data_IF_363793324713
#
_entry.id   IF_363793324713
#
_cell.length_a   1.000
_cell.length_b   1.000
_cell.length_c   1.000
_cell.angle_alpha   90.00
_cell.angle_beta   90.00
_cell.angle_gamma   90.00
#
_symmetry.space_group_name_H-M   'P 1'
#
loop_
_entity.id
_entity.type
_entity.pdbx_description
1 polymer ?
#
# COMPACT_ATOMS: atom_id res chain seq x y z
N UNK A 1 -33.73 -67.19 0.44
CA UNK A 1 -34.53 -66.10 0.91
C UNK A 1 -34.06 -65.30 2.18
N UNK A 2 -33.30 -64.34 2.05
CA UNK A 2 -32.59 -63.55 3.04
C UNK A 2 -32.00 -62.03 2.44
N UNK A 3 -33.12 -61.43 2.39
CA UNK A 3 -32.66 -60.10 1.71
C UNK A 3 -32.04 -59.33 3.00
N UNK A 4 -30.72 -58.82 1.67
CA UNK A 4 -29.94 -57.55 2.80
C UNK A 4 -29.95 -56.30 2.41
N UNK A 5 -30.51 -55.45 3.47
CA UNK A 5 -30.96 -54.46 2.94
C UNK A 5 -29.95 -53.19 3.72
N UNK A 6 -28.77 -52.61 2.50
CA UNK A 6 -28.27 -51.79 2.56
C UNK A 6 -28.17 -50.78 2.90
N UNK A 7 -28.37 -50.09 4.24
CA UNK A 7 -28.63 -48.38 4.50
C UNK A 7 -27.26 -47.68 3.60
N UNK A 8 -27.59 -46.87 2.98
CA UNK A 8 -27.05 -45.39 2.03
C UNK A 8 -26.81 -44.71 3.28
N UNK A 9 -26.05 -44.15 4.27
CA UNK A 9 -26.08 -42.72 5.02
C UNK A 9 -25.00 -41.91 3.64
N UNK A 10 -26.02 -40.75 3.10
CA UNK A 10 -25.78 -39.63 2.90
C UNK A 10 -25.23 -38.40 3.70
N UNK A 11 -23.87 -38.51 3.79
CA UNK A 11 -23.37 -37.32 4.40
C UNK A 11 -23.69 -36.04 3.15
N UNK A 12 -24.49 -35.25 4.07
CA UNK A 12 -24.67 -33.93 3.67
C UNK A 12 -23.32 -33.10 4.00
N UNK A 13 -22.35 -32.97 3.42
CA UNK A 13 -21.47 -31.74 3.12
C UNK A 13 -22.03 -30.36 3.29
N UNK A 14 -22.24 -29.69 4.49
CA UNK A 14 -22.11 -28.40 4.35
C UNK A 14 -21.08 -27.66 3.82
N UNK A 15 -21.30 -27.20 2.36
CA UNK A 15 -20.29 -25.94 2.06
C UNK A 15 -20.37 -24.78 2.74
N UNK A 16 -20.08 -24.51 3.29
CA UNK A 16 -19.32 -22.68 3.52
C UNK A 16 -18.94 -21.81 2.31
N UNK A 17 -20.44 -21.69 1.41
CA UNK A 17 -20.04 -21.25 0.20
C UNK A 17 -19.59 -19.48 0.81
N UNK A 18 -18.37 -19.54 0.37
CA UNK A 18 -18.12 -17.80 -0.03
C UNK A 18 -18.63 -17.54 -1.23
N UNK A 19 -19.53 -16.44 -1.32
CA UNK A 19 -20.52 -15.63 -2.06
C UNK A 19 -19.16 -14.74 -2.89
N UNK A 20 -18.54 -15.47 -4.09
CA UNK A 20 -17.78 -14.51 -5.02
C UNK A 20 -18.93 -12.97 -5.10
N UNK A 21 -17.95 -11.91 -5.00
CA UNK A 21 -18.26 -10.89 -4.74
C UNK A 21 -19.43 -10.77 -6.77
N UNK A 22 -20.02 -10.16 -6.86
CA UNK A 22 -20.69 -10.04 -8.21
C UNK A 22 -20.08 -8.82 -8.61
N UNK A 23 -20.01 -9.00 -9.79
CA UNK A 23 -19.17 -7.47 -10.53
C UNK A 23 -20.68 -7.15 -11.25
N UNK A 24 -20.87 -5.55 -10.29
CA UNK A 24 -21.93 -4.76 -11.29
C UNK A 24 -21.40 -4.36 -12.56
N UNK A 25 -22.41 -4.43 -13.98
CA UNK A 25 -21.82 -4.30 -15.08
C UNK A 25 -22.85 -2.76 -15.16
N UNK A 26 -22.32 -1.71 -15.21
CA UNK A 26 -23.24 -0.49 -15.53
C UNK A 26 -23.97 -0.28 -16.42
N UNK A 27 -24.72 -0.22 -17.50
CA UNK A 27 -25.91 -0.33 -18.59
C UNK A 27 -24.75 1.10 -19.06
N UNK A 28 -23.81 0.87 -20.32
CA UNK A 28 -23.90 1.63 -21.32
C UNK A 28 -23.51 3.55 -21.20
N UNK A 29 -22.02 3.35 -21.65
CA UNK A 29 -20.95 4.64 -21.57
C UNK A 29 -22.05 5.30 -23.14
N UNK A 30 -23.09 6.52 -22.69
CA UNK A 30 -23.20 7.38 -23.27
C UNK A 30 -22.18 8.66 -22.92
N UNK A 31 -21.50 8.72 -24.17
CA UNK A 31 -20.78 10.04 -24.50
C UNK A 31 -20.82 10.90 -23.51
N UNK A 32 -19.71 11.43 -22.47
CA UNK A 32 -19.88 12.55 -21.71
C UNK A 32 -18.68 13.50 -22.11
N UNK A 33 -19.25 14.35 -22.65
CA UNK A 33 -18.43 15.99 -22.92
C UNK A 33 -17.35 16.23 -21.75
N UNK A 34 -16.06 16.31 -22.47
CA UNK A 34 -15.01 16.82 -21.69
C UNK A 34 -15.20 17.49 -20.37
N UNK A 35 -15.63 17.29 -19.26
CA UNK A 35 -15.68 18.20 -18.20
C UNK A 35 -14.06 18.02 -17.33
N UNK A 36 -13.62 19.40 -17.00
CA UNK A 36 -11.99 19.44 -15.86
C UNK A 36 -12.25 18.28 -15.11
N UNK A 37 -11.74 17.84 -14.74
CA UNK A 37 -11.19 17.26 -13.41
C UNK A 37 -12.02 17.13 -12.02
N UNK A 38 -13.45 17.01 -12.12
CA UNK A 38 -14.16 16.89 -10.75
C UNK A 38 -14.17 15.90 -10.16
N UNK A 39 -14.21 15.79 -8.91
CA UNK A 39 -13.72 14.98 -7.94
C UNK A 39 -14.98 14.52 -7.66
N UNK A 40 -15.06 12.75 -8.14
CA UNK A 40 -16.54 12.20 -7.32
C UNK A 40 -16.73 11.99 -6.47
N UNK A 41 -18.29 12.25 -6.23
CA UNK A 41 -19.27 12.39 -5.41
C UNK A 41 -18.57 11.30 -4.26
N UNK A 42 -18.17 10.05 -4.16
CA UNK A 42 -17.10 9.09 -3.25
C UNK A 42 -15.66 9.56 -3.14
N UNK A 43 -15.41 10.80 -3.28
CA UNK A 43 -13.69 10.69 -3.46
C UNK A 43 -12.98 10.05 -4.04
N UNK A 44 -13.66 9.50 -5.31
CA UNK A 44 -12.58 8.67 -6.02
C UNK A 44 -11.63 9.32 -6.93
N UNK A 45 -10.38 8.41 -6.92
CA UNK A 45 -9.92 9.59 -8.09
C UNK A 45 -9.91 8.65 -9.59
N UNK A 46 -9.81 6.95 -9.77
CA UNK A 46 -9.96 6.17 -10.35
C UNK A 46 -10.80 6.72 -11.66
N UNK A 47 -10.48 7.76 -12.65
CA UNK A 47 -11.47 8.45 -13.46
C UNK A 47 -11.10 8.29 -14.76
N UNK A 48 -11.49 7.45 -15.84
CA UNK A 48 -11.04 6.98 -17.09
C UNK A 48 -10.96 8.61 -17.87
N UNK A 49 -9.83 8.65 -18.45
CA UNK A 49 -8.88 9.88 -18.87
C UNK A 49 -9.25 9.76 -20.70
N UNK A 50 -10.35 9.67 -21.78
CA UNK A 50 -10.35 9.59 -22.75
C UNK A 50 -10.48 7.91 -23.06
N UNK A 51 -10.79 7.78 -24.58
CA UNK A 51 -11.05 6.27 -25.05
C UNK A 51 -9.97 5.32 -24.60
N UNK A 52 -10.01 3.95 -24.27
CA UNK A 52 -9.55 2.83 -24.34
C UNK A 52 -9.40 2.54 -22.82
N UNK A 53 -10.44 3.20 -21.67
CA UNK A 53 -10.45 2.76 -20.35
C UNK A 53 -11.79 1.98 -20.02
N UNK A 54 -11.71 0.80 -19.00
CA UNK A 54 -12.93 -0.03 -18.87
C UNK A 54 -13.01 0.01 -17.61
N UNK A 55 -13.90 0.52 -16.71
CA UNK A 55 -14.17 0.39 -15.31
C UNK A 55 -14.49 -0.29 -15.19
N UNK A 56 -14.42 -1.27 -13.64
CA UNK A 56 -15.33 -2.02 -13.05
C UNK A 56 -15.21 -2.10 -11.55
N UNK A 57 -16.43 -2.26 -11.19
CA UNK A 57 -17.03 -1.86 -10.09
C UNK A 57 -17.30 -2.72 -8.75
N UNK A 58 -17.42 -2.90 -7.69
CA UNK A 58 -17.54 -4.33 -7.06
C UNK A 58 -17.63 -3.85 -5.67
N UNK A 59 -19.45 -4.14 -5.18
CA UNK A 59 -19.71 -4.66 -3.84
C UNK A 59 -19.50 -5.68 -3.08
N UNK A 60 -18.82 -5.76 -2.57
CA UNK A 60 -18.17 -6.20 -1.61
C UNK A 60 -18.89 -6.75 -0.36
N UNK A 61 -19.70 -5.28 0.20
CA UNK A 61 -20.11 -5.23 2.01
C UNK A 61 -21.56 -5.98 1.27
N UNK A 62 -22.14 -5.68 0.29
CA UNK A 62 -23.66 -6.23 0.20
C UNK A 62 -24.40 -5.24 0.25
N UNK A 63 -24.63 -3.97 0.06
CA UNK A 63 -24.91 -2.33 0.67
C UNK A 63 -25.65 -1.87 -0.63
N UNK A 64 -25.40 -2.81 -2.03
CA UNK A 64 -25.84 -1.70 -3.44
C UNK A 64 -25.22 -0.50 -3.72
N UNK A 65 -23.87 -0.47 -2.95
CA UNK A 65 -22.82 0.64 -3.16
C UNK A 65 -21.45 0.15 -3.47
N UNK A 66 -20.61 0.31 -4.47
CA UNK A 66 -19.32 -0.32 -4.88
C UNK A 66 -18.20 0.19 -3.91
N UNK A 67 -17.79 -0.92 -3.27
CA UNK A 67 -16.49 -0.65 -1.99
C UNK A 67 -15.36 -0.48 -3.39
N UNK A 68 -15.35 -1.50 -4.14
CA UNK A 68 -13.85 -1.17 -5.23
C UNK A 68 -13.91 -0.74 -5.96
N UNK A 69 -13.41 -0.02 -7.14
CA UNK A 69 -13.19 0.62 -8.31
C UNK A 69 -12.02 0.30 -8.82
N UNK A 70 -11.89 -0.63 -10.29
CA UNK A 70 -10.75 -0.68 -11.03
C UNK A 70 -10.88 -0.24 -12.07
N UNK A 71 -9.94 0.59 -12.53
CA UNK A 71 -9.65 1.26 -13.94
C UNK A 71 -8.58 0.41 -14.70
N UNK A 72 -9.10 0.03 -15.64
CA UNK A 72 -8.29 -0.35 -16.63
C UNK A 72 -7.85 -0.14 -17.99
N UNK A 73 -6.48 0.30 -18.83
CA UNK A 73 -6.50 0.91 -20.24
C UNK A 73 -6.21 -0.48 -21.21
N UNK A 74 -6.46 -0.21 -22.45
CA UNK A 74 -5.98 -1.52 -23.49
C UNK A 74 -4.87 -0.28 -23.73
N UNK A 75 -3.38 -1.40 -23.51
CA UNK A 75 -2.79 -0.69 -24.42
C UNK A 75 -2.01 -2.50 -24.87
N UNK A 76 -1.38 -1.69 -26.60
CA UNK A 76 -0.92 -1.83 -27.23
C UNK A 76 -2.39 -2.18 -28.42
N UNK A 77 -1.59 -2.74 -29.97
CA UNK A 77 -2.85 -2.37 -30.98
C UNK A 77 -3.48 -3.99 -31.39
N UNK A 78 -3.91 -4.40 -32.43
CA UNK A 78 -4.79 -5.48 -33.06
C UNK A 78 -4.56 -6.70 -32.08
N UNK A 79 -3.83 -7.83 -32.25
CA UNK A 79 -3.61 -9.05 -31.01
C UNK A 79 -2.64 -9.01 -30.47
N UNK A 80 -1.81 -8.16 -30.28
CA UNK A 80 -1.26 -7.56 -29.17
C UNK A 80 -1.66 -6.72 -28.07
N UNK A 81 -2.92 -6.08 -28.30
CA UNK A 81 -3.65 -5.67 -27.27
C UNK A 81 -4.42 -6.51 -26.52
N UNK A 82 -3.91 -6.28 -24.64
CA UNK A 82 -4.11 -6.35 -23.61
C UNK A 82 -5.22 -4.99 -22.45
N UNK A 83 -5.37 -5.48 -21.49
CA UNK A 83 -5.94 -4.89 -20.69
C UNK A 83 -5.22 -4.64 -19.47
N UNK A 84 -4.72 -3.63 -19.00
CA UNK A 84 -3.64 -3.75 -17.78
C UNK A 84 -4.79 -2.62 -16.78
N UNK A 85 -4.25 -3.16 -15.71
CA UNK A 85 -4.77 -2.38 -14.22
C UNK A 85 -3.78 -1.04 -14.37
N UNK A 86 -4.72 0.26 -14.62
CA UNK A 86 -3.58 1.84 -14.02
C UNK A 86 -4.33 2.04 -12.62
N UNK A 87 -5.28 2.03 -12.30
CA UNK A 87 -5.67 2.31 -11.16
C UNK A 87 -6.89 1.55 -10.20
N UNK A 88 -6.58 1.19 -9.03
CA UNK A 88 -7.40 0.41 -8.11
C UNK A 88 -8.01 1.73 -6.34
N UNK A 89 -9.24 1.50 -6.57
CA UNK A 89 -9.69 2.40 -5.10
C UNK A 89 -10.25 1.38 -4.47
N UNK A 90 -10.61 1.92 -3.30
CA UNK A 90 -11.43 0.64 -2.19
C UNK A 90 -12.00 1.97 -1.19
N UNK A 91 -12.93 1.82 -0.91
CA UNK A 91 -13.99 2.16 0.73
C UNK A 91 -13.91 0.71 1.38
N UNK A 92 -12.33 0.96 2.50
CA UNK A 92 -12.32 0.16 3.78
C UNK A 92 -13.49 -0.04 4.90
N UNK A 93 -14.12 0.85 5.20
CA UNK A 93 -14.80 1.09 6.05
C UNK A 93 -16.53 1.60 5.64
N UNK A 94 -16.51 1.02 4.89
CA UNK A 94 -18.35 1.37 4.14
C UNK A 94 -18.80 2.49 4.32
N UNK A 95 -18.12 4.13 4.59
CA UNK A 95 -18.85 5.36 4.63
C UNK A 95 -19.18 5.28 3.31
N UNK A 96 -18.81 4.83 1.81
CA UNK A 96 -19.16 5.25 0.46
C UNK A 96 -17.90 6.06 -0.04
N UNK A 97 -17.00 6.39 1.04
CA UNK A 97 -15.84 7.39 0.43
C UNK A 97 -14.44 6.32 0.08
N UNK A 98 -13.86 6.58 -0.93
CA UNK A 98 -12.85 6.08 -0.95
C UNK A 98 -11.61 5.94 -0.23
N UNK A 99 -11.26 5.33 0.62
CA UNK A 99 -10.31 5.43 1.56
C UNK A 99 -8.60 4.94 1.53
N UNK A 100 -8.46 3.95 0.00
CA UNK A 100 -7.47 3.99 -0.42
C UNK A 100 -7.37 4.15 -1.63
N UNK A 101 -6.29 4.49 -2.58
CA UNK A 101 -6.29 4.62 -4.42
C UNK A 101 -4.56 4.12 -4.37
N UNK A 102 -4.35 3.46 -5.48
CA UNK A 102 -2.90 2.44 -5.60
C UNK A 102 -3.27 2.71 -7.76
N UNK A 103 -2.25 3.52 -8.38
CA UNK A 103 -1.66 3.92 -8.88
C UNK A 103 -0.88 3.04 -9.79
N UNK A 104 -0.73 2.46 -10.68
CA UNK A 104 0.05 1.31 -11.48
C UNK A 104 0.59 1.95 -13.10
N UNK A 105 1.55 1.38 -13.39
CA UNK A 105 2.46 1.62 -14.72
C UNK A 105 1.78 1.18 -15.56
N UNK A 106 2.14 1.60 -17.12
CA UNK A 106 1.92 0.79 -17.99
C UNK A 106 2.15 -0.94 -18.28
N UNK A 107 2.70 -1.09 -17.07
CA UNK A 107 3.49 -2.49 -17.52
C UNK A 107 2.72 -3.44 -16.09
N UNK A 108 1.91 -2.21 -15.65
CA UNK A 108 1.06 -2.92 -14.49
C UNK A 108 1.70 -3.29 -12.84
N UNK A 109 2.61 -2.30 -12.79
CA UNK A 109 3.38 -2.47 -11.64
C UNK A 109 2.92 -1.25 -11.06
N UNK A 110 2.93 -1.42 -9.41
CA UNK A 110 2.65 -0.31 -8.68
C UNK A 110 3.48 1.29 -8.66
N UNK A 111 3.35 1.94 -8.53
CA UNK A 111 3.66 3.35 -8.61
C UNK A 111 3.71 4.18 -7.21
N UNK A 112 2.29 4.56 -7.16
CA UNK A 112 2.32 5.23 -5.70
C UNK A 112 0.67 4.41 -5.33
N UNK A 113 0.67 4.54 -3.69
CA UNK A 113 -0.57 4.44 -3.03
C UNK A 113 -0.71 5.25 -2.15
N UNK A 114 -1.78 6.24 -1.65
CA UNK A 114 -2.32 7.34 -0.92
C UNK A 114 -3.66 6.30 -0.43
N UNK A 115 -3.49 6.38 1.66
CA UNK A 115 -4.50 6.07 2.19
C UNK A 115 -4.81 7.29 3.38
N UNK A 116 -6.03 7.53 3.29
CA UNK A 116 -6.68 7.62 4.76
C UNK A 116 -7.27 6.32 5.71
N UNK A 117 -6.25 6.17 6.77
CA UNK A 117 -5.65 5.22 7.53
C UNK A 117 -6.83 5.17 8.84
N UNK A 118 -7.11 6.83 9.50
CA UNK A 118 -8.07 6.50 10.11
C UNK A 118 -9.68 6.98 9.87
N UNK A 119 -9.62 7.08 8.84
CA UNK A 119 -10.75 7.53 7.90
C UNK A 119 -11.77 8.77 8.23
N UNK A 120 -10.74 10.05 8.71
CA UNK A 120 -11.01 11.59 8.81
C UNK A 120 -11.63 11.77 7.43
N UNK A 121 -11.19 11.32 6.52
CA UNK A 121 -11.27 12.01 4.84
C UNK A 121 -10.14 12.30 4.43
N UNK A 122 -9.02 12.49 5.32
CA UNK A 122 -7.45 13.11 4.76
C UNK A 122 -6.65 12.00 4.19
N UNK A 123 -5.88 12.03 3.65
CA UNK A 123 -4.80 11.00 3.02
C UNK A 123 -3.72 11.17 4.17
N UNK A 124 -3.80 10.15 5.53
CA UNK A 124 -2.69 10.29 6.25
C UNK A 124 -1.22 9.45 5.62
N UNK A 125 -1.14 8.35 4.62
CA UNK A 125 -0.13 7.56 4.20
C UNK A 125 -0.03 7.76 2.50
N UNK A 126 1.41 7.82 2.03
CA UNK A 126 1.54 8.29 0.60
C UNK A 126 2.56 6.96 0.62
N UNK A 127 2.31 5.89 0.12
CA UNK A 127 3.29 4.47 -0.74
C UNK A 127 3.72 5.27 -1.90
N UNK A 128 5.63 4.95 -1.90
CA UNK A 128 5.87 5.12 -3.77
C UNK A 128 6.66 3.90 -3.89
N UNK A 129 6.66 3.35 -5.09
CA UNK A 129 7.11 2.29 -5.45
C UNK A 129 8.10 2.79 -6.68
N UNK A 130 9.13 2.17 -6.37
CA UNK A 130 10.01 1.66 -7.14
C UNK A 130 10.32 0.35 -7.98
N UNK A 131 10.22 0.35 -9.21
CA UNK A 131 10.14 -1.80 -9.66
C UNK A 131 9.34 -2.03 -8.45
N UNK A 132 8.37 -1.58 -8.53
CA UNK A 132 7.21 -2.43 -8.00
C UNK A 132 7.42 -2.76 -6.14
N UNK A 133 8.37 -2.23 -6.17
CA UNK A 133 8.71 -2.05 -4.35
C UNK A 133 8.63 -0.95 -4.07
N UNK A 134 8.41 -0.89 -2.70
CA UNK A 134 8.32 0.30 -2.02
C UNK A 134 9.66 0.97 -1.68
N UNK A 135 9.72 2.48 -2.07
CA UNK A 135 10.96 2.77 -2.09
C UNK A 135 10.80 3.87 -0.80
N UNK A 136 9.29 4.70 -0.66
CA UNK A 136 9.50 5.36 0.45
C UNK A 136 7.72 5.75 0.83
N UNK A 137 7.75 5.57 2.20
CA UNK A 137 6.82 5.85 2.58
C UNK A 137 6.74 7.33 3.56
N UNK A 138 5.64 8.14 3.34
CA UNK A 138 5.40 9.76 3.85
C UNK A 138 3.89 9.38 4.71
N UNK A 139 4.09 9.89 6.07
CA UNK A 139 3.16 9.68 6.89
C UNK A 139 2.64 10.53 7.56
N UNK A 140 1.81 11.05 8.12
CA UNK A 140 0.95 11.77 8.89
C UNK A 140 0.91 11.11 10.02
N UNK A 141 1.46 11.15 11.56
CA UNK A 141 1.72 10.62 12.32
C UNK A 141 0.37 10.88 13.29
N UNK A 142 0.58 12.22 13.41
CA UNK A 142 -0.37 13.09 13.94
C UNK A 142 -1.64 13.25 13.85
N UNK A 143 -1.88 13.22 12.61
CA UNK A 143 -3.19 13.67 12.20
C UNK A 143 -3.73 14.64 11.97
N UNK A 144 -2.88 15.65 11.81
CA UNK A 144 -3.18 17.27 11.16
C UNK A 144 -3.15 17.77 10.28
N UNK A 145 -3.22 16.74 9.30
CA UNK A 145 -2.88 17.02 8.11
C UNK A 145 -1.66 17.07 6.97
N UNK A 146 -0.35 16.75 7.99
CA UNK A 146 0.85 17.42 7.25
C UNK A 146 1.70 16.02 7.80
N UNK A 147 2.42 15.62 6.66
CA UNK A 147 3.60 14.84 6.43
C UNK A 147 4.49 14.99 8.02
N UNK A 148 4.69 14.35 8.81
CA UNK A 148 5.75 14.23 9.24
C UNK A 148 6.66 13.33 9.82
N UNK A 149 6.82 12.18 9.17
CA UNK A 149 7.54 10.75 8.89
C UNK A 149 7.71 10.36 7.54
N UNK A 150 8.77 10.19 7.09
CA UNK A 150 9.39 9.41 6.16
C UNK A 150 9.76 8.37 6.58
N UNK A 151 10.02 7.29 5.47
CA UNK A 151 10.33 5.95 5.81
C UNK A 151 11.49 5.82 4.19
N UNK A 152 12.28 5.31 4.18
CA UNK A 152 12.99 5.37 2.87
C UNK A 152 13.52 3.55 2.93
N UNK A 153 13.02 2.89 1.83
CA UNK A 153 13.12 1.67 1.73
C UNK A 153 14.22 1.11 1.05
N UNK A 154 15.68 0.11 1.07
CA UNK A 154 16.05 -0.41 0.20
C UNK A 154 15.69 -1.87 0.25
N UNK A 155 15.76 -2.38 -1.16
CA UNK A 155 15.28 -3.98 -1.45
C UNK A 155 14.17 -4.21 -0.25
N UNK A 156 12.78 -3.22 -0.04
CA UNK A 156 11.70 -3.77 0.60
C UNK A 156 11.87 -3.77 1.41
N UNK A 157 13.12 -3.87 2.39
CA UNK A 157 13.30 -3.50 4.03
C UNK A 157 13.35 -1.80 4.24
N UNK A 158 13.09 -1.39 5.53
CA UNK A 158 13.85 0.06 5.69
C UNK A 158 14.85 -0.08 5.76
N UNK A 159 15.54 1.21 5.55
CA UNK A 159 16.83 1.66 5.51
C UNK A 159 17.13 2.67 6.56
N UNK A 160 16.07 4.08 6.53
CA UNK A 160 16.07 5.45 7.63
C UNK A 160 14.88 5.53 7.03
N UNK A 161 14.50 6.02 8.29
CA UNK A 161 13.12 7.17 8.81
C UNK A 161 13.79 8.27 8.85
N UNK A 162 13.30 9.27 8.66
CA UNK A 162 13.45 10.70 8.91
C UNK A 162 12.24 11.29 9.94
N UNK A 163 11.95 12.17 10.69
CA UNK A 163 11.10 12.36 11.63
C UNK A 163 10.82 13.94 12.28
N UNK A 164 9.87 14.20 12.11
CA UNK A 164 9.92 16.04 12.48
C UNK A 164 8.69 15.70 13.68
N UNK A 165 9.22 15.37 14.93
CA UNK A 165 8.56 15.41 16.33
C UNK A 165 8.69 16.92 16.75
N UNK A 166 8.89 17.76 16.13
CA UNK A 166 8.81 19.11 16.62
C UNK A 166 7.81 20.10 15.98
N UNK A 167 7.54 19.37 14.95
CA UNK A 167 6.41 19.78 13.80
C UNK A 167 6.74 21.13 13.20
N UNK A 168 8.51 21.10 13.21
CA UNK A 168 8.90 22.33 12.21
C UNK A 168 8.57 22.26 10.80
N UNK A 169 8.70 21.13 10.37
CA UNK A 169 8.38 20.98 8.73
C UNK A 169 6.91 22.11 7.90
N UNK A 170 7.19 22.69 7.05
CA UNK A 170 6.21 23.25 6.44
C UNK A 170 5.80 22.65 4.67
N UNK A 171 4.88 22.85 4.47
CA UNK A 171 4.54 22.44 2.96
C UNK A 171 5.02 22.80 1.94
N UNK A 172 6.71 23.28 1.71
CA UNK A 172 7.40 23.48 1.32
C UNK A 172 8.83 23.37 1.20
N UNK A 173 9.04 22.90 2.63
CA UNK A 173 10.39 22.46 3.67
C UNK A 173 10.34 21.51 4.27
N UNK A 174 11.10 20.19 4.34
CA UNK A 174 11.03 19.43 4.97
C UNK A 174 11.94 19.54 5.82
N UNK A 175 11.44 19.63 7.45
CA UNK A 175 13.01 19.98 8.14
C UNK A 175 12.78 18.72 9.30
N UNK A 176 13.39 17.38 9.24
CA UNK A 176 13.19 16.16 10.19
C UNK A 176 14.27 16.89 11.63
N UNK A 177 13.84 16.27 12.26
CA UNK A 177 14.62 16.64 14.15
C UNK A 177 14.94 15.54 14.24
N UNK A 178 14.52 13.88 14.04
CA UNK A 178 15.29 13.09 14.29
C UNK A 178 15.34 11.89 13.19
N UNK A 179 16.93 11.34 12.71
CA UNK A 179 16.71 10.06 12.28
C UNK A 179 17.39 8.85 12.70
N UNK A 180 16.61 7.99 11.83
CA UNK A 180 16.83 6.44 12.58
C UNK A 180 16.96 5.49 11.78
N UNK A 181 17.92 4.87 11.84
CA UNK A 181 18.81 4.16 10.77
C UNK A 181 18.51 2.48 11.42
N UNK A 182 17.94 2.04 10.20
CA UNK A 182 17.55 0.07 10.35
C UNK A 182 19.08 -0.44 9.66
N UNK A 183 18.65 -1.73 10.65
CA UNK A 183 19.56 -3.08 10.09
C UNK A 183 18.67 -4.35 10.56
N UNK A 184 18.55 -5.24 9.61
CA UNK A 184 18.18 -6.84 9.79
C UNK A 184 16.80 -6.28 10.70
N UNK A 185 15.90 -5.03 9.80
CA UNK A 185 14.78 -4.64 10.22
C UNK A 185 14.57 -4.14 11.79
N UNK A 186 15.60 -4.02 12.08
CA UNK A 186 15.85 -3.06 13.29
C UNK A 186 16.27 -1.62 13.69
N UNK A 187 16.17 -0.63 14.33
CA UNK A 187 17.38 0.34 14.70
C UNK A 187 17.73 0.16 15.26
N UNK A 188 19.40 0.48 14.55
CA UNK A 188 20.81 0.20 15.02
C UNK A 188 20.82 1.64 15.33
N UNK A 189 20.86 2.97 14.86
CA UNK A 189 21.13 4.49 15.65
C UNK A 189 20.15 4.95 15.13
N UNK A 190 19.82 6.07 16.22
CA UNK A 190 18.98 7.48 15.97
C UNK A 190 20.19 8.67 15.96
N UNK A 191 19.89 9.37 15.56
CA UNK A 191 20.30 10.53 15.42
C UNK A 191 19.24 11.66 16.19
N UNK A 192 19.26 12.97 16.78
CA UNK A 192 18.78 14.18 17.11
C UNK A 192 19.32 15.60 17.16
N UNK A 193 18.13 16.30 16.47
CA UNK A 193 18.83 17.75 16.39
C UNK A 193 18.15 18.61 17.26
N UNK A 194 18.44 19.11 18.40
CA UNK A 194 17.82 19.71 19.74
C UNK A 194 18.11 20.88 19.49
N UNK A 195 19.09 21.54 18.67
CA UNK A 195 18.83 23.11 18.41
C UNK A 195 17.65 23.71 17.39
N UNK A 196 17.46 23.18 16.52
CA UNK A 196 16.78 22.98 15.00
C UNK A 196 18.03 23.43 14.23
N UNK A 197 19.16 23.50 13.85
CA UNK A 197 19.67 23.70 12.66
C UNK A 197 19.86 22.87 11.72
N UNK A 198 18.90 21.71 11.75
CA UNK A 198 19.13 20.68 10.73
C UNK A 198 20.13 19.69 10.73
N UNK A 199 20.70 19.84 11.58
CA UNK A 199 21.78 18.79 12.13
C UNK A 199 22.24 17.95 13.43
N UNK A 200 22.22 16.72 12.92
CA UNK A 200 22.87 15.72 13.96
C UNK A 200 23.56 16.37 15.19
N UNK A 201 22.95 16.47 16.43
CA UNK A 201 23.78 16.95 17.66
C UNK A 201 24.03 15.98 18.64
N UNK A 202 23.38 15.38 18.45
CA UNK A 202 23.61 13.23 19.48
C UNK A 202 23.26 12.72 18.61
N UNK A 203 24.13 11.50 19.12
CA UNK A 203 23.94 10.15 18.29
C UNK A 203 23.50 9.16 19.26
N UNK A 204 22.22 8.48 19.47
CA UNK A 204 22.33 7.12 19.96
C UNK A 204 22.50 6.47 19.37
N UNK A 205 23.41 5.17 20.09
CA UNK A 205 23.75 3.76 19.04
C UNK A 205 23.28 2.47 19.67
N UNK A 206 22.77 1.26 19.40
CA UNK A 206 22.87 -0.02 19.97
C UNK A 206 23.67 -0.53 20.27
N UNK A 207 24.97 0.05 21.12
CA UNK A 207 26.20 -0.73 21.15
C UNK A 207 26.41 -2.31 21.86
N UNK A 208 25.28 -2.44 22.77
CA UNK A 208 25.21 -3.77 23.00
C UNK A 208 25.16 -4.83 22.01
N UNK A 209 24.14 -4.44 20.69
CA UNK A 209 24.28 -5.53 19.45
C UNK A 209 25.17 -5.23 18.56
N UNK A 210 26.16 -4.37 18.26
CA UNK A 210 27.02 -3.98 17.39
C UNK A 210 27.97 -5.00 18.33
N UNK A 211 28.04 -5.29 19.66
CA UNK A 211 29.09 -6.26 20.25
C UNK A 211 28.26 -7.26 19.58
N UNK A 212 27.71 -7.78 20.00
CA UNK A 212 27.10 -9.17 19.96
C UNK A 212 27.27 -10.04 18.30
N UNK A 213 26.62 -9.00 17.36
CA UNK A 213 27.18 -8.96 16.21
C UNK A 213 28.69 -9.56 15.36
N UNK A 214 29.46 -8.46 16.31
CA UNK A 214 31.10 -8.53 16.13
C UNK A 214 31.31 -9.53 16.68
N UNK A 215 30.75 -10.47 17.94
CA UNK A 215 31.34 -11.49 18.40
C UNK A 215 30.46 -12.91 17.51
N UNK A 216 29.39 -12.85 16.80
CA UNK A 216 28.70 -13.66 16.38
C UNK A 216 29.93 -14.10 14.87
N UNK A 217 29.98 -12.92 14.50
CA UNK A 217 31.07 -13.26 13.34
C UNK A 217 32.64 -13.48 13.74
N UNK A 218 33.23 -13.41 14.97
CA UNK A 218 34.16 -14.40 15.19
C UNK A 218 33.97 -15.56 15.81
N UNK A 219 33.05 -16.00 15.75
CA UNK A 219 32.46 -17.32 15.91
C UNK A 219 32.19 -18.54 15.17
N UNK A 220 32.24 -17.90 13.94
CA UNK A 220 31.80 -19.20 12.78
C UNK A 220 33.60 -19.30 12.35
N UNK A 221 33.71 -20.55 12.27
CA UNK A 221 34.78 -21.14 12.46
C UNK A 221 34.64 -21.65 10.98
N UNK A 222 36.41 -21.37 10.42
CA UNK A 222 36.31 -21.80 8.92
C UNK A 222 36.34 -23.21 8.82
N UNK A 223 35.16 -23.73 8.71
CA UNK A 223 34.98 -25.39 8.74
C UNK A 223 35.22 -25.71 7.00
N UNK A 224 35.93 -25.27 6.31
CA UNK A 224 36.53 -25.75 5.21
C UNK A 224 38.30 -25.60 4.72
N UNK A 225 38.32 -26.70 5.82
CA UNK A 225 39.42 -27.56 5.66
C UNK A 225 40.03 -28.68 5.89
N UNK A 226 39.66 -29.46 5.61
CA UNK A 226 40.06 -30.86 5.44
C UNK A 226 38.36 -31.62 4.42
N UNK A 227 39.63 -32.39 3.28
CA UNK A 227 39.17 -33.56 3.10
C UNK A 227 39.68 -33.59 1.45
#
# INVERSE_FOLDING_TARGET
MKYLMLCLLSLAVVGCGAKDPKPVTSPGAESAESSSGGEIADGGRCVPNGAGYEVTEYDTSGDDTPDVRKLFRTMGEGSLARLVLVCREADLNGDGRKDIVRVYSEEGRPVREEADRDFDGRIDEVTHFTNGRVSLKEIDTSGNGMIDTKIFYENGQPERAERDMANRSKAAKWQPDRWEYYADGRTVRIGTDLNGDGKVDRWDRDDERIRDSALANQQSPNDSATQ
#
